data_IF_494063594669
#
_entry.id   IF_494063594669
#
_cell.length_a   1.000
_cell.length_b   1.000
_cell.length_c   1.000
_cell.angle_alpha   90.00
_cell.angle_beta   90.00
_cell.angle_gamma   90.00
#
_symmetry.space_group_name_H-M   'P 1'
#
loop_
_entity.id
_entity.type
_entity.pdbx_description
1 polymer ?
#
# COMPACT_ATOMS: atom_id res chain seq x y z
N UNK A 1 -11.28 -9.55 -4.68
CA UNK A 1 -10.60 -8.35 -5.24
C UNK A 1 -9.38 -7.72 -4.09
N UNK A 2 -8.44 -7.60 -3.95
CA UNK A 2 -7.09 -7.36 -3.41
C UNK A 2 -6.50 -5.92 -3.11
N UNK A 3 -6.75 -5.24 -2.02
CA UNK A 3 -5.72 -4.10 -2.14
C UNK A 3 -4.53 -3.83 -1.61
N UNK A 4 -3.65 -3.08 -2.02
CA UNK A 4 -2.61 -3.16 -2.33
C UNK A 4 -1.90 -2.23 -1.33
N UNK A 5 -0.82 -2.28 0.02
CA UNK A 5 -0.99 -1.36 0.08
C UNK A 5 0.92 -0.58 0.13
N UNK A 6 1.72 0.26 0.50
CA UNK A 6 2.66 0.68 -0.35
C UNK A 6 4.17 0.09 0.09
N UNK A 7 3.71 -0.54 1.22
CA UNK A 7 4.58 -1.45 1.59
C UNK A 7 5.22 -2.73 0.55
N UNK A 8 3.86 -3.21 0.03
CA UNK A 8 4.04 -3.93 -1.23
C UNK A 8 4.71 -3.75 -2.17
N UNK A 9 3.82 -2.76 -2.65
CA UNK A 9 4.62 -2.15 -4.24
C UNK A 9 6.14 -1.54 -3.49
N UNK A 10 6.58 -1.06 -2.20
CA UNK A 10 7.73 -0.91 -2.22
C UNK A 10 8.78 -2.25 -2.37
N UNK A 11 8.38 -3.04 -2.10
CA UNK A 11 9.04 -4.57 -1.79
C UNK A 11 9.55 -4.89 -3.23
N UNK A 12 7.83 -5.04 -4.16
CA UNK A 12 7.83 -5.01 -5.45
C UNK A 12 8.86 -4.40 -6.16
N UNK A 13 8.91 -3.08 -6.82
CA UNK A 13 9.76 -2.39 -7.45
C UNK A 13 11.09 -1.69 -6.44
N UNK A 14 11.81 -2.04 -5.44
CA UNK A 14 12.99 -2.10 -5.34
C UNK A 14 13.42 -3.52 -4.54
N UNK A 15 14.45 -3.40 -4.60
CA UNK A 15 15.54 -5.08 -4.09
C UNK A 15 15.26 -4.57 -2.39
N UNK A 16 14.69 -6.00 -2.05
CA UNK A 16 14.47 -5.54 -0.40
C UNK A 16 14.19 -7.32 -0.16
N UNK A 17 14.40 -7.92 1.09
CA UNK A 17 14.48 -9.20 1.56
C UNK A 17 12.72 -10.08 0.95
N UNK A 18 12.06 -9.75 1.03
CA UNK A 18 10.11 -9.59 0.84
C UNK A 18 10.24 -9.64 -0.96
N UNK A 19 10.86 -8.70 -1.64
CA UNK A 19 10.77 -8.74 -3.17
C UNK A 19 10.43 -9.70 -3.90
N UNK A 20 11.27 -11.08 -3.92
CA UNK A 20 10.32 -12.57 -4.43
C UNK A 20 8.86 -12.74 -4.13
N UNK A 21 8.73 -12.76 -2.59
CA UNK A 21 7.92 -13.36 -2.61
C UNK A 21 6.57 -12.22 -2.82
N UNK A 22 6.88 -11.11 -2.48
CA UNK A 22 6.17 -10.36 -3.02
C UNK A 22 5.48 -10.52 -4.93
N UNK A 23 6.67 -10.67 -5.38
CA UNK A 23 6.55 -10.80 -7.08
C UNK A 23 5.82 -11.89 -7.28
N UNK A 24 5.69 -13.46 -6.43
CA UNK A 24 4.98 -14.45 -6.33
C UNK A 24 3.52 -13.85 -5.99
N UNK A 25 3.40 -13.01 -4.81
CA UNK A 25 1.92 -12.89 -4.39
C UNK A 25 1.09 -12.27 -5.68
N UNK A 26 1.86 -11.35 -6.33
CA UNK A 26 1.46 -10.23 -7.18
C UNK A 26 1.02 -11.19 -8.40
N UNK A 27 1.78 -11.95 -9.07
CA UNK A 27 1.48 -12.90 -9.69
C UNK A 27 0.32 -13.34 -10.20
N UNK A 28 -0.34 -13.76 -9.09
CA UNK A 28 -1.73 -14.57 -8.75
C UNK A 28 -2.72 -13.99 -8.66
N UNK A 29 -2.59 -12.26 -9.05
CA UNK A 29 -3.86 -11.09 -8.82
C UNK A 29 -4.16 -10.93 -9.82
N UNK A 30 -5.38 -11.41 -9.90
CA UNK A 30 -6.49 -10.83 -11.11
C UNK A 30 -6.10 -9.68 -11.24
N UNK A 31 -6.75 -8.55 -10.14
CA UNK A 31 -7.03 -7.15 -10.28
C UNK A 31 -6.26 -6.34 -9.21
N UNK A 32 -5.07 -6.45 -9.26
CA UNK A 32 -4.66 -5.51 -7.69
C UNK A 32 -4.97 -4.16 -8.39
N UNK A 33 -5.48 -3.88 -6.86
CA UNK A 33 -6.14 -2.19 -6.67
C UNK A 33 -5.45 -1.73 -5.44
N UNK A 34 -4.91 -0.57 -6.04
CA UNK A 34 -4.90 0.89 -5.01
C UNK A 34 -5.39 2.22 -5.20
N UNK A 35 -4.98 3.00 -3.99
CA UNK A 35 -5.50 4.50 -4.16
C UNK A 35 -4.32 5.34 -4.77
N UNK A 36 -4.63 6.12 -5.08
CA UNK A 36 -4.10 7.76 -4.99
C UNK A 36 -2.98 7.97 -3.78
N UNK A 37 -3.43 7.28 -2.99
CA UNK A 37 -2.60 7.90 -1.77
C UNK A 37 -0.98 6.96 -1.61
N UNK A 38 -1.30 5.33 -2.15
CA UNK A 38 -0.11 4.36 -2.68
C UNK A 38 0.50 5.49 -3.80
N UNK A 39 0.37 6.23 -4.43
CA UNK A 39 1.35 6.54 -5.34
C UNK A 39 1.91 7.24 -5.07
N UNK A 40 1.56 8.35 -4.38
CA UNK A 40 2.26 9.27 -3.31
C UNK A 40 3.46 8.98 -2.36
N UNK A 41 2.53 7.76 -1.78
CA UNK A 41 4.13 7.19 -0.54
C UNK A 41 4.82 6.64 -1.36
N UNK A 42 4.53 5.82 -2.54
CA UNK A 42 5.85 5.11 -3.17
C UNK A 42 6.62 5.98 -3.97
N UNK A 43 6.69 6.98 -4.20
CA UNK A 43 7.70 7.95 -4.33
C UNK A 43 7.50 8.84 -3.09
N UNK A 44 7.30 8.54 -1.89
CA UNK A 44 7.93 9.43 -0.87
C UNK A 44 8.75 8.10 -0.46
N UNK A 45 8.80 6.91 -0.12
CA UNK A 45 9.43 6.14 -0.31
C UNK A 45 10.92 6.10 -1.01
N UNK A 46 10.47 6.24 -2.32
CA UNK A 46 11.90 6.71 -3.57
C UNK A 46 12.69 7.46 -2.88
N UNK A 47 11.86 9.04 -3.08
CA UNK A 47 12.61 9.78 -2.29
C UNK A 47 13.38 9.83 -0.86
N UNK A 48 12.95 8.85 0.33
CA UNK A 48 13.81 8.66 1.81
C UNK A 48 15.16 7.33 0.95
N UNK A 49 14.92 6.69 0.47
CA UNK A 49 16.02 5.96 -0.24
C UNK A 49 17.03 6.53 -0.92
N UNK A 50 16.80 7.76 -1.96
CA UNK A 50 17.45 8.39 -2.38
C UNK A 50 18.42 9.63 -1.32
N UNK A 51 17.97 10.23 -0.35
CA UNK A 51 17.78 10.81 0.87
C UNK A 51 19.31 10.32 1.38
N UNK A 52 18.84 8.76 1.98
CA UNK A 52 19.34 8.13 2.63
C UNK A 52 20.21 7.35 1.99
N UNK A 53 21.06 7.42 1.04
CA UNK A 53 22.31 6.93 0.06
C UNK A 53 21.89 5.20 -0.53
N UNK A 54 20.60 5.02 -0.11
CA UNK A 54 19.92 3.65 -0.20
C UNK A 54 20.01 3.40 -1.76
N UNK A 55 19.44 4.45 -2.20
CA UNK A 55 19.78 4.41 -4.12
C UNK A 55 20.06 5.72 -4.22
N UNK A 56 20.30 5.88 -5.83
CA UNK A 56 20.54 7.05 -6.51
C UNK A 56 19.45 7.37 -7.22
N UNK A 57 19.88 9.19 -7.76
CA UNK A 57 18.31 9.98 -8.18
C UNK A 57 17.89 9.26 -9.16
N UNK A 58 18.92 8.74 -10.41
CA UNK A 58 18.70 7.66 -11.71
C UNK A 58 17.98 6.32 -11.26
N UNK A 59 18.24 6.18 -10.42
CA UNK A 59 17.70 4.84 -10.33
C UNK A 59 16.03 4.26 -9.62
N UNK A 60 15.95 5.53 -8.73
CA UNK A 60 14.50 5.93 -8.49
C UNK A 60 13.90 6.44 -9.09
N UNK A 61 14.63 7.21 -10.35
CA UNK A 61 13.66 7.82 -11.16
C UNK A 61 13.05 7.10 -12.54
N UNK A 62 14.07 5.82 -12.45
CA UNK A 62 13.82 4.81 -13.43
C UNK A 62 12.35 3.73 -12.75
N UNK A 63 12.79 3.55 -11.46
CA UNK A 63 11.13 2.75 -10.67
C UNK A 63 10.26 3.33 -10.76
N UNK A 64 10.07 4.63 -10.49
CA UNK A 64 9.26 5.69 -10.70
C UNK A 64 8.68 5.99 -11.97
N UNK A 65 9.06 6.06 -13.07
CA UNK A 65 8.63 5.65 -14.62
C UNK A 65 8.22 4.37 -14.51
N UNK A 66 8.79 3.30 -13.78
CA UNK A 66 8.10 1.81 -14.31
C UNK A 66 6.84 1.80 -13.59
N UNK A 67 6.42 2.19 -12.77
CA UNK A 67 4.98 2.71 -12.20
C UNK A 67 4.08 3.55 -12.33
N UNK A 68 4.76 4.31 -13.64
CA UNK A 68 3.35 5.07 -13.92
C UNK A 68 3.24 4.76 -15.53
N UNK A 69 4.13 4.05 -15.85
CA UNK A 69 3.97 3.27 -16.91
C UNK A 69 3.26 2.04 -16.75
N UNK A 70 3.38 1.55 -16.03
CA UNK A 70 2.23 0.17 -15.00
C UNK A 70 0.85 0.76 -14.63
N UNK A 71 0.98 1.75 -14.32
CA UNK A 71 -0.31 2.64 -13.98
C UNK A 71 -1.51 2.85 -15.09
N UNK A 72 -0.43 3.68 -16.48
CA UNK A 72 -0.94 3.84 -17.77
C UNK A 72 -1.67 2.76 -18.75
N UNK A 73 -0.51 1.60 -18.76
CA UNK A 73 -1.11 0.12 -18.97
C UNK A 73 -2.25 -0.65 -18.20
N UNK A 74 -2.72 0.01 -17.37
CA UNK A 74 -3.57 -0.71 -16.54
C UNK A 74 -3.72 -1.62 -15.87
N UNK A 75 -2.49 -1.88 -15.23
CA UNK A 75 -2.03 -2.82 -14.16
C UNK A 75 -2.54 -2.99 -13.06
N UNK A 76 -2.69 -2.07 -12.49
CA UNK A 76 -3.81 -1.65 -11.08
C UNK A 76 -4.91 -1.14 -11.58
N UNK A 77 -6.14 -0.74 -10.56
CA UNK A 77 -7.63 -0.76 -10.58
C UNK A 77 -7.34 0.39 -9.83
N UNK A 78 -7.40 1.41 -9.76
CA UNK A 78 -7.62 2.48 -8.91
C UNK A 78 -9.00 2.76 -7.86
N UNK A 79 -8.95 2.74 -6.61
CA UNK A 79 -9.92 3.32 -5.84
C UNK A 79 -9.94 4.52 -5.18
N UNK A 80 -10.83 5.73 -5.03
CA UNK A 80 -10.89 6.65 -4.48
C UNK A 80 -10.69 6.72 -3.01
N UNK A 81 -10.18 7.65 -2.64
CA UNK A 81 -10.39 7.99 -1.04
C UNK A 81 -10.93 9.15 -0.89
N UNK A 82 -12.32 8.95 -0.48
CA UNK A 82 -13.24 10.59 -0.50
C UNK A 82 -13.65 10.54 1.18
N UNK A 83 -14.59 11.02 1.64
CA UNK A 83 -15.01 11.43 2.68
C UNK A 83 -16.14 10.24 3.33
N UNK A 84 -15.90 9.45 3.03
CA UNK A 84 -16.62 8.02 3.89
C UNK A 84 -15.46 7.67 4.19
N UNK A 85 -14.20 7.36 3.78
CA UNK A 85 -13.39 6.73 3.95
C UNK A 85 -11.92 7.27 4.95
N UNK A 86 -12.50 8.88 5.11
CA UNK A 86 -11.86 9.89 5.82
C UNK A 86 -12.72 9.85 7.42
N UNK A 87 -13.79 9.55 7.12
CA UNK A 87 -15.22 9.40 8.06
C UNK A 87 -14.50 8.19 8.60
N UNK A 88 -14.54 7.21 8.37
CA UNK A 88 -14.40 5.80 8.74
C UNK A 88 -12.93 5.71 9.48
N UNK A 89 -11.87 6.34 9.07
CA UNK A 89 -10.26 6.24 9.50
C UNK A 89 -10.83 6.90 10.51
N UNK A 90 -11.16 8.67 10.78
CA UNK A 90 -11.62 8.89 11.65
C UNK A 90 -12.09 8.72 13.04
N UNK A 91 -13.10 7.71 12.76
CA UNK A 91 -13.68 6.74 13.63
C UNK A 91 -12.98 6.02 14.75
N UNK A 92 -12.41 5.17 13.38
CA UNK A 92 -11.35 4.23 13.87
C UNK A 92 -10.42 4.50 15.14
N UNK A 93 -9.67 5.80 14.67
CA UNK A 93 -8.59 6.67 15.40
C UNK A 93 -8.94 7.12 16.61
N UNK A 94 -10.34 8.06 16.77
CA UNK A 94 -11.16 8.42 17.38
C UNK A 94 -11.83 6.95 19.21
N UNK A 95 -11.44 5.72 18.54
CA UNK A 95 -11.81 4.97 19.55
C UNK A 95 -10.54 5.13 20.91
N UNK A 96 -9.57 5.32 20.32
CA UNK A 96 -8.10 5.61 21.12
C UNK A 96 -7.75 4.20 21.92
N UNK A 97 -7.78 3.13 20.87
CA UNK A 97 -7.54 1.49 21.57
C UNK A 97 -7.03 1.42 20.77
N UNK A 98 -5.95 1.95 19.47
CA UNK A 98 -5.03 1.04 18.66
C UNK A 98 -4.03 1.95 18.45
N UNK A 99 -2.80 1.66 17.63
CA UNK A 99 -1.68 2.64 17.50
C UNK A 99 -1.66 3.03 15.66
N UNK A 100 -2.95 3.21 15.63
CA UNK A 100 -3.24 3.05 14.05
C UNK A 100 -2.90 4.48 13.64
N UNK A 101 -2.66 4.89 12.82
CA UNK A 101 -2.01 6.67 12.51
C UNK A 101 -2.82 6.65 11.29
N UNK A 102 -2.26 8.21 10.99
CA UNK A 102 -3.48 8.71 9.68
C UNK A 102 -3.92 8.10 8.25
N UNK A 103 -2.17 7.42 8.21
CA UNK A 103 -1.94 7.39 6.33
C UNK A 103 -2.37 5.57 6.21
N UNK A 104 -2.30 4.72 7.78
CA UNK A 104 -2.51 3.65 7.83
C UNK A 104 -3.95 3.66 7.76
N UNK A 105 -4.96 4.22 8.39
CA UNK A 105 -6.26 4.38 9.10
C UNK A 105 -6.84 4.60 7.46
N UNK A 106 -6.47 5.40 6.61
CA UNK A 106 -7.16 5.89 5.14
C UNK A 106 -6.76 4.39 4.55
N UNK A 107 -5.71 3.56 4.35
CA UNK A 107 -5.51 2.35 3.25
C UNK A 107 -6.65 1.42 3.69
N UNK A 108 -6.61 1.12 5.52
CA UNK A 108 -7.56 0.36 5.83
C UNK A 108 -9.19 1.17 5.77
N UNK A 109 -9.43 2.16 5.71
CA UNK A 109 -11.17 2.40 5.18
C UNK A 109 -10.97 2.23 3.64
N UNK A 110 -10.23 2.33 3.05
CA UNK A 110 -10.09 2.07 1.42
C UNK A 110 -10.52 0.68 1.03
N UNK A 111 -9.89 0.03 2.17
CA UNK A 111 -9.85 -1.57 1.78
C UNK A 111 -10.90 -2.14 2.19
N UNK A 112 -11.68 -1.11 2.98
CA UNK A 112 -13.15 -2.07 3.69
C UNK A 112 -13.85 -1.24 3.07
N UNK A 113 -13.99 -0.18 2.80
CA UNK A 113 -14.97 0.43 1.35
C UNK A 113 -14.90 -0.09 0.88
N UNK A 114 -14.22 -0.45 0.02
CA UNK A 114 -14.10 -1.59 -1.25
C UNK A 114 -14.57 -2.76 -0.87
N UNK A 115 -14.65 -3.33 0.04
CA UNK A 115 -14.66 -5.50 0.63
C UNK A 115 -13.64 -5.46 0.08
N UNK A 116 -12.19 -4.96 0.08
CA UNK A 116 -11.09 -5.73 -0.31
C UNK A 116 -10.23 -6.08 0.64
N UNK A 117 -9.57 -7.55 0.02
CA UNK A 117 -8.43 -7.89 0.86
C UNK A 117 -7.55 -7.04 0.99
N UNK A 118 -6.73 -6.51 2.09
CA UNK A 118 -5.84 -5.65 2.53
C UNK A 118 -4.41 -7.08 2.01
N UNK A 119 -3.58 -7.03 0.92
CA UNK A 119 -2.41 -7.21 1.54
C UNK A 119 -1.01 -6.20 1.55
N UNK A 120 -0.29 -7.06 2.70
CA UNK A 120 0.78 -5.84 3.43
C UNK A 120 1.92 -6.60 3.64
N UNK A 121 3.17 -6.20 3.85
CA UNK A 121 4.37 -6.50 3.99
C UNK A 121 4.64 -5.87 5.78
N UNK A 122 3.72 -5.17 5.97
CA UNK A 122 4.09 -4.42 7.77
C UNK A 122 3.05 -5.18 8.23
N UNK A 123 3.18 -6.17 9.20
CA UNK A 123 3.19 -6.47 10.82
C UNK A 123 1.91 -5.79 11.46
N UNK A 124 2.18 -4.41 11.90
CA UNK A 124 1.56 -3.47 12.54
C UNK A 124 0.55 -3.67 11.61
N UNK A 125 0.19 -3.05 10.43
CA UNK A 125 -0.45 -2.61 9.72
C UNK A 125 -1.83 -3.79 9.76
N UNK A 126 -1.04 -5.25 9.13
CA UNK A 126 -2.04 -6.36 9.81
C UNK A 126 -2.77 -6.59 11.14
N UNK A 127 -1.98 -6.30 11.72
CA UNK A 127 -2.43 -6.37 13.84
C UNK A 127 -3.49 -5.05 13.34
N UNK A 128 -3.95 -4.21 12.77
CA UNK A 128 -4.68 -3.21 12.99
C UNK A 128 -5.82 -3.58 11.81
N UNK A 129 -5.65 -4.48 10.60
CA UNK A 129 -6.30 -4.56 9.89
C UNK A 129 -7.42 -6.01 10.78
N UNK A 130 -6.80 -6.89 11.26
CA UNK A 130 -7.34 -7.61 11.90
C UNK A 130 -8.54 -6.80 13.27
N UNK A 131 -7.78 -5.99 13.98
CA UNK A 131 -8.67 -5.16 15.11
C UNK A 131 -9.67 -5.22 14.55
N UNK A 132 -9.87 -4.27 13.50
CA UNK A 132 -10.94 -3.65 12.56
C UNK A 132 -12.06 -4.31 11.54
N UNK A 133 -12.14 -5.55 11.95
CA UNK A 133 -12.52 -6.27 10.65
C UNK A 133 -11.84 -6.19 9.14
N UNK A 134 -11.33 -5.56 8.89
CA UNK A 134 -10.54 -5.94 7.03
C UNK A 134 -9.89 -6.81 7.36
N UNK A 135 -10.69 -7.86 5.76
CA UNK A 135 -9.99 -8.70 5.25
C UNK A 135 -8.29 -8.66 5.16
N UNK A 136 -7.07 -9.03 5.29
CA UNK A 136 -5.90 -9.21 5.49
C UNK A 136 -5.28 -10.46 5.04
N UNK A 137 -4.40 -10.13 4.41
CA UNK A 137 -3.18 -10.72 4.02
C UNK A 137 -1.45 -10.53 4.48
N UNK A 138 -0.78 -10.86 5.23
CA UNK A 138 0.56 -10.73 5.81
C UNK A 138 1.18 -11.26 4.76
N UNK A 139 2.06 -10.49 3.83
CA UNK A 139 3.62 -11.20 3.22
C UNK A 139 4.63 -11.34 4.10
N UNK A 140 5.46 -12.37 4.86
CA UNK A 140 6.67 -12.52 5.20
C UNK A 140 7.46 -13.05 5.51
#
# INVERSE_FOLDING_TARGET
>A
MHYLDTSVLAAYYCPEPLSNKVQKALSQLAEPTISPLVEVELHSALELKVRSREMDAATAGQVAAMFQLHLADGHYRLVPIGAREYTLARTWIAAFNSPLRTLDALHLAAAFAGDLTLISADRAMVRSAKQFGVKHQLIA
#
